data_IF_459997520594
#
_entry.id   IF_459997520594
#
_cell.length_a   1.000
_cell.length_b   1.000
_cell.length_c   1.000
_cell.angle_alpha   90.00
_cell.angle_beta   90.00
_cell.angle_gamma   90.00
#
_symmetry.space_group_name_H-M   'P 1'
#
loop_
_entity.id
_entity.type
_entity.pdbx_description
1 polymer ?
#
# COMPACT_ATOMS: atom_id res chain seq x y z
N UNK A 1 71.39 -10.47 31.41
CA UNK A 1 70.87 -10.62 33.00
C UNK A 1 71.45 -9.42 32.85
N UNK A 2 70.23 -8.56 33.55
CA UNK A 2 70.00 -7.59 34.23
C UNK A 2 68.47 -6.81 34.75
N UNK A 3 67.83 -6.95 36.08
CA UNK A 3 66.68 -6.73 36.19
C UNK A 3 66.19 -5.58 36.28
N UNK A 4 64.87 -5.63 36.19
CA UNK A 4 63.85 -4.49 36.08
C UNK A 4 63.54 -3.44 37.69
N UNK A 5 62.93 -2.43 37.77
CA UNK A 5 61.78 -2.88 38.57
C UNK A 5 60.76 -1.61 37.83
N UNK A 6 59.25 -2.18 38.23
CA UNK A 6 58.16 -1.42 38.27
C UNK A 6 57.96 -0.07 38.67
N UNK A 7 57.10 0.57 38.00
CA UNK A 7 55.89 1.35 38.82
C UNK A 7 54.27 0.99 38.30
N UNK A 8 53.04 0.75 39.10
CA UNK A 8 51.82 1.12 38.80
C UNK A 8 51.61 2.44 38.53
N UNK A 9 50.76 2.46 37.89
CA UNK A 9 49.66 4.13 38.00
C UNK A 9 48.18 3.32 36.86
N UNK A 10 47.66 3.14 37.24
CA UNK A 10 46.16 2.68 37.45
C UNK A 10 45.84 4.23 38.01
N UNK A 11 44.43 4.94 36.55
CA UNK A 11 42.94 5.59 36.91
C UNK A 11 42.68 6.11 36.00
N UNK A 12 41.21 5.45 35.87
CA UNK A 12 40.27 5.35 35.60
C UNK A 12 39.92 6.87 34.61
N UNK A 13 38.73 6.76 33.32
CA UNK A 13 38.33 7.69 32.39
C UNK A 13 37.61 6.91 31.25
N UNK A 14 36.69 6.34 31.75
CA UNK A 14 35.07 6.78 31.53
C UNK A 14 34.82 7.46 30.02
N UNK A 15 33.90 6.04 29.52
CA UNK A 15 32.87 5.85 28.46
C UNK A 15 32.21 7.37 27.83
N UNK A 16 32.94 8.02 26.35
CA UNK A 16 31.77 8.89 25.74
C UNK A 16 31.35 7.69 25.22
N UNK A 17 30.03 7.40 25.47
CA UNK A 17 29.09 6.98 24.52
C UNK A 17 28.40 8.18 23.43
N UNK A 18 28.62 8.06 22.31
CA UNK A 18 27.50 9.15 21.71
C UNK A 18 26.00 8.85 21.73
N UNK A 19 25.61 9.59 22.74
CA UNK A 19 23.85 9.31 23.26
C UNK A 19 23.42 10.12 21.62
N UNK A 20 23.07 9.59 20.63
CA UNK A 20 22.37 10.30 19.56
C UNK A 20 20.64 10.62 20.14
N UNK A 21 20.67 11.68 20.63
CA UNK A 21 19.15 12.12 20.90
C UNK A 21 18.18 12.58 19.31
N UNK A 22 17.09 11.96 19.20
CA UNK A 22 16.31 12.43 18.15
C UNK A 22 15.56 13.93 19.07
N UNK A 23 15.99 14.79 18.46
CA UNK A 23 14.87 16.01 18.61
C UNK A 23 13.68 16.39 17.41
N UNK A 24 13.10 16.39 18.31
CA UNK A 24 11.70 17.33 17.35
C UNK A 24 11.78 18.20 17.28
N UNK A 25 11.88 18.69 15.82
CA UNK A 25 11.51 20.37 15.57
C UNK A 25 10.33 20.25 15.07
N UNK A 26 9.31 21.45 15.46
CA UNK A 26 8.82 21.47 15.09
C UNK A 26 8.43 22.75 14.45
N UNK A 27 8.81 22.70 13.62
CA UNK A 27 8.35 24.25 12.19
C UNK A 27 7.19 24.04 11.25
N UNK A 28 6.07 24.67 11.95
CA UNK A 28 5.38 24.98 11.31
C UNK A 28 5.47 26.03 9.67
N UNK A 29 5.03 25.76 8.56
CA UNK A 29 5.27 26.54 7.80
C UNK A 29 5.58 25.64 6.36
N UNK A 30 4.95 25.62 5.67
CA UNK A 30 4.70 25.37 3.98
C UNK A 30 5.73 24.10 3.85
N UNK A 31 4.72 22.93 3.54
CA UNK A 31 5.22 22.02 3.04
C UNK A 31 5.02 22.66 1.65
N UNK A 32 6.15 22.39 0.69
CA UNK A 32 6.17 22.67 -0.75
C UNK A 32 5.24 21.29 -1.31
N UNK A 33 4.22 22.08 -1.84
CA UNK A 33 3.08 20.99 -2.46
C UNK A 33 3.93 20.12 -3.54
N UNK A 34 3.83 19.13 -3.31
CA UNK A 34 4.79 18.24 -4.38
C UNK A 34 3.75 18.57 -5.53
N UNK A 35 4.24 18.06 -6.76
CA UNK A 35 3.87 18.96 -7.96
C UNK A 35 3.04 17.67 -8.13
N UNK A 36 1.86 18.10 -8.07
CA UNK A 36 0.83 17.54 -9.16
C UNK A 36 0.74 17.16 -10.46
N UNK A 37 2.03 16.88 -10.67
CA UNK A 37 2.29 16.25 -11.94
C UNK A 37 1.18 15.43 -12.19
N UNK A 38 0.28 15.36 -13.26
CA UNK A 38 -0.52 14.47 -13.76
C UNK A 38 0.10 13.57 -14.77
N UNK A 39 0.97 12.77 -14.41
CA UNK A 39 1.47 11.58 -15.21
C UNK A 39 0.55 11.70 -16.33
N UNK A 40 1.12 11.67 -17.40
CA UNK A 40 -0.01 11.58 -18.62
C UNK A 40 -0.45 10.35 -18.93
N UNK A 41 -0.95 9.47 -18.57
CA UNK A 41 -1.68 8.56 -18.74
C UNK A 41 -1.27 7.76 -20.46
N UNK A 42 -0.18 6.82 -20.43
CA UNK A 42 -0.07 6.33 -21.58
C UNK A 42 -1.23 5.52 -22.34
N UNK A 43 -1.12 5.79 -23.53
CA UNK A 43 -1.65 4.76 -24.40
C UNK A 43 -1.45 3.56 -24.67
N UNK A 44 -2.22 2.44 -25.54
CA UNK A 44 -1.65 1.65 -26.17
C UNK A 44 -3.00 1.26 -27.55
N UNK A 45 -2.40 1.29 -28.49
CA UNK A 45 -2.38 1.28 -30.32
C UNK A 45 -2.73 0.02 -30.33
N UNK A 46 -3.18 -1.01 -30.71
CA UNK A 46 -3.49 -2.28 -31.53
C UNK A 46 -4.35 -2.42 -32.78
N UNK A 47 -3.11 -2.69 -33.88
CA UNK A 47 -3.73 -2.81 -35.40
C UNK A 47 -3.73 -4.02 -35.57
N UNK A 48 -4.74 -4.58 -35.60
CA UNK A 48 -5.40 -6.02 -36.31
C UNK A 48 -6.21 -5.59 -37.19
N UNK A 49 -6.66 -6.67 -38.25
CA UNK A 49 -6.74 -6.85 -39.70
C UNK A 49 -8.59 -6.02 -39.37
N UNK A 50 -9.26 -6.27 -38.27
CA UNK A 50 -10.16 -5.95 -37.93
C UNK A 50 -10.53 -3.87 -37.32
N UNK A 51 -9.32 -3.79 -37.79
CA UNK A 51 -9.15 -2.42 -37.31
C UNK A 51 -7.93 -2.10 -36.13
N UNK A 52 -8.24 -0.49 -35.81
CA UNK A 52 -7.60 0.04 -35.10
C UNK A 52 -8.15 0.15 -33.88
N UNK A 53 -7.66 -0.35 -32.80
CA UNK A 53 -8.39 0.50 -31.05
C UNK A 53 -7.11 1.04 -30.29
N UNK A 54 -7.69 1.97 -29.30
CA UNK A 54 -6.78 2.63 -28.57
C UNK A 54 -7.57 1.92 -27.32
N UNK A 55 -6.70 1.98 -26.05
CA UNK A 55 -6.64 1.74 -25.16
C UNK A 55 -5.80 2.23 -24.06
N UNK A 56 -6.34 2.69 -22.76
CA UNK A 56 -5.39 3.47 -21.98
C UNK A 56 -4.55 2.23 -21.12
N UNK A 57 -3.43 2.07 -20.50
CA UNK A 57 -2.60 1.23 -19.93
C UNK A 57 -3.97 0.61 -18.45
N UNK A 58 -4.95 1.18 -18.01
CA UNK A 58 -5.46 0.28 -16.74
C UNK A 58 -6.44 -0.12 -17.68
N UNK A 59 -6.71 -0.17 -18.53
CA UNK A 59 -8.32 -0.89 -19.77
C UNK A 59 -7.35 -2.19 -20.20
N UNK A 60 -6.19 -1.86 -20.77
CA UNK A 60 -5.14 -3.07 -21.20
C UNK A 60 -4.98 -4.37 -19.75
N UNK A 61 -4.58 -3.42 -18.72
CA UNK A 61 -4.71 -4.61 -17.21
C UNK A 61 -5.52 -5.29 -17.22
N UNK A 62 -6.81 -4.41 -16.95
CA UNK A 62 -8.23 -4.76 -16.54
C UNK A 62 -8.33 -5.90 -17.99
N UNK A 63 -7.94 -6.10 -19.16
CA UNK A 63 -8.59 -7.01 -20.07
C UNK A 63 -7.58 -8.04 -19.68
N UNK A 64 -6.85 -8.07 -19.25
CA UNK A 64 -5.56 -8.97 -19.02
C UNK A 64 -6.24 -9.82 -16.86
N UNK A 65 -7.07 -9.34 -16.45
CA UNK A 65 -8.14 -9.69 -15.18
C UNK A 65 -6.85 -8.93 -14.31
N UNK A 66 -6.17 -8.27 -14.49
CA UNK A 66 -5.51 -7.07 -13.50
C UNK A 66 -5.96 -6.06 -12.87
N UNK A 67 -6.19 -5.77 -11.53
CA UNK A 67 -6.47 -4.32 -11.00
C UNK A 67 -5.78 -4.00 -10.13
N UNK A 68 -5.66 -2.70 -10.05
CA UNK A 68 -4.75 -1.89 -9.34
C UNK A 68 -5.45 -1.14 -8.07
N UNK A 69 -4.74 -1.36 -6.97
CA UNK A 69 -5.33 -0.06 -6.07
C UNK A 69 -3.84 0.23 -5.37
N UNK A 70 -3.71 1.61 -6.37
CA UNK A 70 -2.76 2.63 -5.56
C UNK A 70 -2.90 3.76 -5.32
N UNK A 71 -2.70 4.24 -3.97
CA UNK A 71 -2.85 5.18 -3.22
C UNK A 71 -3.94 4.87 -2.26
N UNK A 72 -4.32 6.51 -1.55
CA UNK A 72 -5.76 6.18 -0.65
C UNK A 72 -7.02 5.32 -0.73
N UNK A 73 -7.45 4.82 -0.19
CA UNK A 73 -8.81 3.93 0.11
C UNK A 73 -9.64 5.04 0.11
N UNK A 74 -10.40 5.25 -0.49
CA UNK A 74 -11.81 6.05 -0.19
C UNK A 74 -12.49 5.61 -1.16
N UNK A 75 -13.99 6.52 -1.11
CA UNK A 75 -15.68 5.85 -1.88
C UNK A 75 -15.09 5.85 -2.86
N UNK A 76 -14.74 6.96 -3.49
CA UNK A 76 -14.36 6.76 -5.30
C UNK A 76 -13.31 5.68 -5.66
N UNK A 77 -12.32 5.34 -4.91
CA UNK A 77 -11.29 4.25 -5.23
C UNK A 77 -11.72 2.82 -4.63
N UNK A 78 -12.87 3.01 -4.08
CA UNK A 78 -13.68 1.81 -3.32
C UNK A 78 -15.02 1.19 -4.77
N UNK A 79 -15.21 2.05 -5.03
CA UNK A 79 -16.90 2.16 -6.04
C UNK A 79 -15.98 1.94 -7.47
N UNK A 80 -14.78 2.17 -7.87
CA UNK A 80 -14.10 1.93 -8.92
C UNK A 80 -13.65 0.22 -9.08
N UNK A 81 -12.76 0.23 -7.91
CA UNK A 81 -12.43 -1.22 -7.78
C UNK A 81 -13.34 -2.14 -7.19
N UNK A 82 -14.26 -1.85 -6.95
CA UNK A 82 -15.97 -2.85 -6.77
C UNK A 82 -16.30 -2.70 -8.52
N UNK A 83 -16.52 -1.65 -8.95
CA UNK A 83 -16.87 -2.26 -10.26
C UNK A 83 -15.99 -2.85 -11.35
N UNK A 84 -14.68 -3.21 -11.16
CA UNK A 84 -13.75 -3.53 -11.81
C UNK A 84 -14.01 -5.32 -11.63
N UNK A 85 -14.06 -5.48 -10.43
CA UNK A 85 -14.21 -6.93 -9.46
C UNK A 85 -15.22 -7.42 -10.12
N UNK A 86 -16.88 -6.73 -10.20
CA UNK A 86 -17.88 -7.34 -10.40
C UNK A 86 -18.01 -7.24 -12.42
N UNK A 87 -17.43 -6.74 -13.29
CA UNK A 87 -17.32 -7.07 -14.12
C UNK A 87 -16.39 -7.96 -14.71
N UNK A 88 -15.66 -8.45 -14.11
CA UNK A 88 -14.50 -9.28 -14.16
C UNK A 88 -15.14 -10.79 -13.98
N UNK A 89 -15.97 -10.23 -12.98
CA UNK A 89 -16.70 -11.57 -12.42
C UNK A 89 -17.72 -12.07 -13.73
N UNK A 90 -18.37 -10.88 -14.02
CA UNK A 90 -19.46 -10.94 -15.57
C UNK A 90 -18.82 -11.76 -16.37
N UNK A 91 -17.73 -11.73 -16.40
CA UNK A 91 -17.30 -11.90 -18.19
C UNK A 91 -16.38 -12.91 -17.99
N UNK A 92 -16.13 -13.69 -16.96
CA UNK A 92 -15.39 -15.21 -16.73
C UNK A 92 -15.62 -15.27 -15.11
N UNK A 93 -16.28 -15.82 -14.49
CA UNK A 93 -16.75 -15.68 -12.82
C UNK A 93 -15.75 -16.91 -12.18
N UNK A 94 -15.24 -17.84 -13.22
CA UNK A 94 -14.35 -18.72 -13.02
C UNK A 94 -12.58 -18.73 -13.06
N UNK A 95 -12.35 -17.35 -13.38
CA UNK A 95 -11.16 -17.44 -13.90
C UNK A 95 -10.33 -16.67 -12.85
N UNK A 96 -8.91 -16.35 -12.17
CA UNK A 96 -8.40 -15.43 -11.22
C UNK A 96 -8.54 -13.93 -11.72
N UNK A 97 -8.44 -13.46 -10.31
CA UNK A 97 -8.24 -11.83 -10.86
C UNK A 97 -6.92 -11.94 -10.03
N UNK A 98 -6.40 -11.01 -10.62
CA UNK A 98 -4.94 -10.51 -10.04
C UNK A 98 -5.23 -8.64 -9.55
N UNK A 99 -5.07 -8.73 -7.65
CA UNK A 99 -5.37 -7.61 -7.84
C UNK A 99 -3.59 -6.83 -6.92
N UNK A 100 -3.13 -6.01 -7.32
CA UNK A 100 -2.03 -5.01 -7.33
C UNK A 100 -2.15 -3.94 -6.09
N UNK A 101 -1.22 -3.98 -4.80
CA UNK A 101 -1.64 -3.33 -3.38
C UNK A 101 -0.54 -2.49 -3.29
N UNK A 102 -0.80 -1.48 -3.61
CA UNK A 102 0.16 -0.16 -3.25
C UNK A 102 -0.66 1.01 -2.76
N UNK A 103 -0.53 0.95 -1.02
CA UNK A 103 -1.67 1.77 -0.35
C UNK A 103 -1.13 1.76 1.07
N UNK A 104 -1.62 3.54 1.36
CA UNK A 104 -1.48 3.58 3.04
C UNK A 104 -2.45 3.06 3.76
N UNK A 105 -3.45 2.46 2.90
CA UNK A 105 -5.06 2.49 3.65
C UNK A 105 -5.68 3.63 3.38
N UNK A 106 -6.59 3.84 4.44
CA UNK A 106 -7.57 4.89 4.23
C UNK A 106 -9.08 4.42 4.94
N UNK A 107 -10.03 4.92 4.14
CA UNK A 107 -11.53 4.61 4.75
C UNK A 107 -11.35 3.36 5.10
N UNK A 108 -12.35 2.78 6.88
CA UNK A 108 -12.79 1.36 7.04
C UNK A 108 -13.25 0.77 6.42
N UNK A 109 -14.65 1.78 5.75
CA UNK A 109 -15.75 1.37 5.04
C UNK A 109 -15.66 1.32 3.74
N UNK A 110 -15.21 1.87 3.19
CA UNK A 110 -15.07 1.69 1.68
C UNK A 110 -13.83 0.47 1.41
N UNK A 111 -12.70 0.49 2.21
CA UNK A 111 -12.28 -0.55 2.18
C UNK A 111 -12.52 -2.30 2.82
N UNK A 112 -13.73 -2.34 3.56
CA UNK A 112 -14.64 -3.38 3.77
C UNK A 112 -15.56 -3.81 2.46
N UNK A 113 -16.02 -2.37 1.45
CA UNK A 113 -16.69 -2.93 0.40
C UNK A 113 -15.76 -3.27 -0.51
N UNK A 114 -14.73 -3.06 -0.25
CA UNK A 114 -13.51 -3.75 -1.62
C UNK A 114 -13.86 -5.28 -0.81
N UNK A 115 -13.34 -5.46 0.46
CA UNK A 115 -13.18 -6.75 1.17
C UNK A 115 -14.70 -7.58 1.13
N UNK A 116 -15.36 -7.53 1.08
CA UNK A 116 -16.81 -8.16 0.96
C UNK A 116 -17.65 -8.33 -0.38
N UNK A 117 -16.60 -7.56 -1.46
CA UNK A 117 -16.82 -8.12 -3.06
C UNK A 117 -15.82 -8.96 -3.27
N UNK A 118 -14.28 -9.29 -2.78
CA UNK A 118 -13.32 -9.55 -3.27
C UNK A 118 -13.95 -11.41 -2.32
N UNK A 119 -14.69 -11.49 -1.45
CA UNK A 119 -15.37 -12.63 -0.81
C UNK A 119 -16.88 -13.32 -1.27
N UNK A 120 -17.20 -12.20 -1.80
CA UNK A 120 -18.69 -12.40 -2.72
C UNK A 120 -18.56 -12.72 -4.27
N UNK A 121 -17.95 -12.78 -4.88
CA UNK A 121 -17.69 -12.88 -5.75
C UNK A 121 -17.33 -14.47 -6.28
N UNK A 122 -17.56 -15.27 -7.41
CA UNK A 122 -16.91 -16.86 -7.17
C UNK A 122 -15.73 -16.35 -8.04
N UNK A 123 -14.85 -15.44 -8.86
CA UNK A 123 -13.78 -15.35 -9.55
C UNK A 123 -12.56 -15.09 -8.07
N UNK A 124 -11.72 -16.28 -8.40
CA UNK A 124 -10.48 -15.89 -7.02
C UNK A 124 -9.72 -15.20 -6.91
N UNK A 125 -9.45 -13.96 -6.26
CA UNK A 125 -8.66 -13.03 -5.79
C UNK A 125 -7.51 -13.05 -5.60
N UNK A 126 -6.32 -13.32 -6.09
CA UNK A 126 -5.14 -13.32 -5.70
C UNK A 126 -4.43 -11.75 -5.34
N UNK A 127 -4.13 -11.35 -4.51
CA UNK A 127 -3.61 -10.07 -3.90
C UNK A 127 -2.10 -9.83 -4.00
N UNK A 128 -1.40 -9.12 -4.27
CA UNK A 128 0.13 -8.84 -4.72
C UNK A 128 0.32 -7.71 -4.19
N UNK A 129 1.25 -7.49 -2.73
CA UNK A 129 1.64 -6.22 -2.24
C UNK A 129 2.99 -5.62 -2.96
N UNK A 130 2.95 -4.45 -3.83
CA UNK A 130 3.99 -3.69 -4.33
C UNK A 130 4.47 -2.58 -3.70
N UNK A 131 5.35 -2.56 -2.41
CA UNK A 131 5.75 -1.41 -2.17
C UNK A 131 5.32 -1.62 -1.25
N UNK A 132 3.93 -0.92 -0.93
CA UNK A 132 3.14 -0.84 0.86
C UNK A 132 1.98 -1.14 0.80
N UNK A 133 1.51 -1.95 1.97
CA UNK A 133 0.24 -2.43 2.35
C UNK A 133 0.21 -1.91 3.73
N UNK A 134 -0.68 -1.01 4.22
CA UNK A 134 -1.14 -0.75 5.31
C UNK A 134 -2.15 -0.36 6.18
N UNK A 135 -2.71 -0.28 7.07
CA UNK A 135 -4.01 -0.15 7.58
C UNK A 135 -4.81 -0.78 6.48
N UNK A 136 -6.10 -0.49 6.09
CA UNK A 136 -7.43 -1.31 5.35
C UNK A 136 -6.54 -1.95 4.32
N UNK A 137 -5.58 -1.39 3.98
CA UNK A 137 -4.94 -1.90 2.37
C UNK A 137 -4.07 -3.21 2.76
N UNK A 138 -3.61 -3.37 4.05
CA UNK A 138 -2.95 -4.89 5.08
C UNK A 138 -4.10 -5.74 4.77
N UNK A 139 -5.40 -5.30 5.34
CA UNK A 139 -6.43 -6.45 5.69
C UNK A 139 -7.01 -7.03 4.40
N UNK A 140 -7.16 -5.95 3.24
CA UNK A 140 -7.42 -6.25 1.80
C UNK A 140 -6.06 -6.96 1.42
N UNK A 141 -4.82 -7.19 1.16
CA UNK A 141 -4.01 -8.03 0.81
C UNK A 141 -4.16 -9.64 1.89
N UNK A 142 -4.15 -9.41 3.11
CA UNK A 142 -4.83 -10.66 3.81
C UNK A 142 -5.93 -11.29 3.57
N UNK A 143 -7.26 -10.68 2.75
CA UNK A 143 -8.46 -10.84 2.44
C UNK A 143 -8.38 -11.70 1.44
N UNK A 144 -6.99 -11.62 0.36
CA UNK A 144 -6.93 -12.76 -0.81
C UNK A 144 -6.95 -14.08 -0.70
N UNK A 145 -7.56 -14.62 -1.54
CA UNK A 145 -7.39 -16.09 -2.00
C UNK A 145 -6.57 -17.08 -0.95
N UNK A 146 -7.07 -18.25 -0.16
CA UNK A 146 -5.92 -18.81 0.37
C UNK A 146 -4.82 -19.22 -0.55
N UNK A 147 -3.32 -18.85 -0.19
CA UNK A 147 -2.43 -19.47 -0.81
C UNK A 147 -2.35 -18.62 -1.91
N UNK A 148 -3.04 -17.73 -2.29
CA UNK A 148 -2.71 -16.64 -3.75
C UNK A 148 -2.14 -14.97 -2.61
N UNK A 149 -1.48 -15.43 -1.83
CA UNK A 149 -1.65 -14.03 -1.36
C UNK A 149 0.06 -13.90 -1.43
N UNK A 150 0.35 -12.79 -2.34
CA UNK A 150 1.84 -12.69 -2.42
C UNK A 150 2.60 -11.24 -1.87
N UNK A 151 3.97 -10.97 -1.80
CA UNK A 151 4.00 -9.91 -1.27
C UNK A 151 5.85 -9.66 -1.74
N UNK A 152 5.95 -8.61 -2.79
CA UNK A 152 7.63 -8.81 -3.15
C UNK A 152 8.44 -8.49 -2.03
N UNK A 153 9.91 -8.51 -2.40
CA UNK A 153 10.48 -8.55 -1.51
C UNK A 153 11.09 -7.96 -0.46
N UNK A 154 10.80 -6.40 -0.85
CA UNK A 154 11.30 -5.06 -0.22
C UNK A 154 9.65 -4.54 0.09
N UNK A 155 8.87 -4.87 -0.07
CA UNK A 155 7.13 -4.88 0.23
C UNK A 155 7.18 -4.24 1.82
N UNK A 156 6.39 -3.00 2.12
CA UNK A 156 6.06 -3.01 3.20
C UNK A 156 4.88 -3.70 4.17
N UNK A 157 4.79 -4.09 5.07
CA UNK A 157 3.34 -4.48 5.30
C UNK A 157 2.95 -4.29 6.67
N UNK A 158 2.13 -2.94 7.13
CA UNK A 158 2.12 -2.89 8.62
C UNK A 158 0.16 -2.21 8.77
N UNK A 159 0.25 -3.17 9.89
CA UNK A 159 -1.24 -3.02 10.81
C UNK A 159 -1.09 -2.33 11.43
N UNK A 160 -2.11 -1.27 11.74
CA UNK A 160 -2.87 -1.12 13.42
C UNK A 160 -3.93 -0.57 13.94
N UNK A 161 -4.83 -0.53 14.70
CA UNK A 161 -5.96 -0.51 15.27
C UNK A 161 -6.73 0.67 14.23
N UNK A 162 -7.52 0.24 13.81
CA UNK A 162 -8.71 1.57 13.34
C UNK A 162 -8.37 3.05 13.70
N UNK A 163 -8.24 4.33 13.62
CA UNK A 163 -8.65 5.51 13.83
C UNK A 163 -10.01 6.11 13.66
N UNK A 164 -10.68 6.41 14.54
CA UNK A 164 -11.73 7.20 14.37
C UNK A 164 -12.17 8.51 13.67
N UNK A 165 -12.71 9.00 12.72
CA UNK A 165 -12.11 10.24 12.31
C UNK A 165 -12.64 11.43 13.69
N UNK A 166 -11.75 12.70 13.33
CA UNK A 166 -12.20 13.85 14.46
C UNK A 166 -13.11 14.61 14.17
N UNK A 167 -14.06 14.21 13.62
CA UNK A 167 -15.21 14.95 13.41
C UNK A 167 -16.89 14.37 14.04
N UNK A 168 -16.09 13.55 15.08
CA UNK A 168 -17.32 12.67 16.05
C UNK A 168 -17.19 13.46 17.84
N UNK A 169 -16.88 14.73 17.63
CA UNK A 169 -17.22 15.41 18.70
C UNK A 169 -18.50 16.25 18.55
N UNK A 170 -19.65 15.16 18.82
CA UNK A 170 -20.61 15.20 19.68
C UNK A 170 -20.74 16.64 20.43
N UNK A 171 -20.95 17.61 20.25
CA UNK A 171 -21.79 18.44 21.68
C UNK A 171 -22.99 17.89 21.32
N UNK A 172 -22.78 17.19 22.63
CA UNK A 172 -23.82 16.44 23.45
C UNK A 172 -24.03 17.73 24.73
N UNK A 173 -25.56 18.58 23.90
CA UNK A 173 -26.13 19.09 24.98
C UNK A 173 -27.57 18.69 25.06
#
# INVERSE_FOLDING_TARGET
MFLRPRTLRVLRGVSQQHVRAFGFSSSSGNSPMSPMGNIPMPYIEESSAAGRKTWDIFSKLLQERIVVLNGEVNDYMSASIVSQLLWLESDTPDKPITMYINSPGGSVTSGMAIYDTMTYIKSPVSTVCVGGAASMAAILLAGGEAGKRFSLPHSSIMIHQPLGDPEDTGTVE
#
